data_IF_657521775882
#
_entry.id   IF_657521775882
#
_cell.length_a   1.000
_cell.length_b   1.000
_cell.length_c   1.000
_cell.angle_alpha   90.00
_cell.angle_beta   90.00
_cell.angle_gamma   90.00
#
_symmetry.space_group_name_H-M   'P 1'
#
loop_
_entity.id
_entity.type
_entity.pdbx_description
1 polymer ?
#
# COMPACT_ATOMS: atom_id res chain seq x y z
N UNK A 1 4.43 -2.58 -32.26
CA UNK A 1 5.61 -3.02 -32.17
C UNK A 1 5.49 -3.85 -30.99
N UNK A 2 6.25 -5.11 -30.97
CA UNK A 2 6.13 -6.15 -30.26
C UNK A 2 7.23 -6.03 -28.99
N UNK A 3 6.76 -5.08 -27.91
CA UNK A 3 7.97 -4.94 -26.86
C UNK A 3 8.65 -6.76 -26.80
N UNK A 4 9.70 -6.36 -26.33
CA UNK A 4 10.79 -7.71 -25.69
C UNK A 4 9.92 -8.09 -24.17
N UNK A 5 9.45 -9.08 -24.73
CA UNK A 5 8.89 -10.20 -23.56
C UNK A 5 10.18 -10.87 -22.77
N UNK A 6 10.05 -10.40 -21.35
CA UNK A 6 10.79 -10.93 -20.41
C UNK A 6 10.18 -11.99 -19.68
N UNK A 7 10.53 -12.82 -19.19
CA UNK A 7 10.25 -13.65 -17.55
C UNK A 7 10.54 -13.03 -16.52
N UNK A 8 9.63 -12.72 -16.03
CA UNK A 8 9.50 -12.04 -14.65
C UNK A 8 8.98 -13.04 -13.67
N UNK A 9 9.57 -13.45 -12.06
CA UNK A 9 8.74 -13.71 -11.06
C UNK A 9 8.19 -12.71 -10.57
N UNK A 10 6.97 -13.24 -10.86
CA UNK A 10 5.67 -12.58 -10.09
C UNK A 10 5.42 -13.25 -8.58
N UNK A 11 5.24 -12.12 -7.51
CA UNK A 11 4.89 -12.26 -6.06
C UNK A 11 3.94 -12.19 -5.77
N UNK A 12 2.62 -13.06 -5.64
CA UNK A 12 1.35 -12.64 -5.12
C UNK A 12 1.22 -13.07 -3.79
N UNK A 13 0.73 -12.07 -2.69
CA UNK A 13 0.29 -12.01 -1.59
C UNK A 13 -1.14 -12.56 -1.55
N UNK A 14 -1.48 -14.28 -1.16
CA UNK A 14 -2.81 -14.27 -0.95
C UNK A 14 -2.86 -14.13 0.59
N UNK A 15 -4.43 -13.39 0.76
CA UNK A 15 -4.95 -13.18 1.71
C UNK A 15 -6.18 -13.83 2.17
N UNK A 16 -6.12 -14.38 3.16
CA UNK A 16 -7.43 -14.93 3.75
C UNK A 16 -7.50 -14.56 4.88
N UNK A 17 -9.23 -13.61 4.59
CA UNK A 17 -9.62 -12.90 5.57
C UNK A 17 -10.12 -13.89 6.98
N UNK A 18 -10.43 -15.06 6.59
CA UNK A 18 -11.60 -15.49 7.49
C UNK A 18 -10.65 -16.64 8.78
N UNK A 19 -9.49 -16.37 8.12
CA UNK A 19 -8.14 -16.22 9.26
C UNK A 19 -7.74 -15.30 10.22
N UNK A 20 -8.37 -14.16 9.77
CA UNK A 20 -7.73 -12.57 9.98
C UNK A 20 -8.40 -12.46 11.25
N UNK A 21 -7.62 -12.32 12.31
CA UNK A 21 -7.82 -11.86 13.70
C UNK A 21 -8.16 -10.52 14.32
N UNK A 22 -7.59 -9.60 13.14
CA UNK A 22 -7.81 -8.74 13.30
C UNK A 22 -6.70 -8.03 14.31
N UNK A 23 -5.31 -8.45 14.63
CA UNK A 23 -4.42 -8.28 15.17
C UNK A 23 -3.43 -7.13 15.11
N UNK A 24 -3.83 -6.73 13.83
CA UNK A 24 -2.83 -5.55 13.15
C UNK A 24 -1.57 -5.74 13.46
N UNK A 25 -0.61 -6.84 13.57
CA UNK A 25 0.70 -7.46 13.83
C UNK A 25 1.51 -6.82 12.59
N UNK A 26 0.73 -6.86 11.46
CA UNK A 26 1.22 -6.68 10.03
C UNK A 26 1.47 -5.01 9.47
N UNK A 27 0.26 -4.48 10.60
CA UNK A 27 0.65 -2.88 10.39
C UNK A 27 2.27 -2.60 11.13
N UNK A 28 1.90 -2.97 12.25
CA UNK A 28 3.17 -2.87 13.02
C UNK A 28 4.81 -3.02 12.18
N UNK A 29 4.53 -4.13 12.33
CA UNK A 29 5.73 -4.83 11.52
C UNK A 29 6.63 -3.77 10.05
N UNK A 30 5.26 -3.76 9.47
CA UNK A 30 5.50 -3.14 8.17
C UNK A 30 6.23 -1.88 8.48
N UNK A 31 5.09 -0.84 9.20
CA UNK A 31 5.56 0.58 9.78
C UNK A 31 7.12 0.18 10.27
N UNK A 32 7.56 -0.24 11.31
CA UNK A 32 8.43 -0.61 11.77
C UNK A 32 9.99 -0.90 11.18
N UNK A 33 9.71 -1.57 9.85
CA UNK A 33 10.68 -1.73 8.68
C UNK A 33 10.72 -0.63 8.17
N UNK A 34 9.91 0.04 7.82
CA UNK A 34 10.40 1.03 7.00
C UNK A 34 10.16 2.60 7.59
N UNK A 35 10.60 2.88 8.98
CA UNK A 35 11.27 3.48 9.66
C UNK A 35 12.36 4.17 9.40
N UNK A 36 12.81 5.20 9.93
CA UNK A 36 14.08 5.60 9.06
C UNK A 36 15.05 6.00 10.21
N UNK A 37 16.00 5.58 11.18
CA UNK A 37 16.47 4.45 10.42
C UNK A 37 15.47 2.92 10.76
N UNK A 38 15.84 2.03 10.20
CA UNK A 38 14.58 0.19 9.98
C UNK A 38 14.54 -0.08 11.52
N UNK A 39 13.52 0.06 11.82
CA UNK A 39 13.01 -0.11 13.19
C UNK A 39 13.58 0.60 14.80
N UNK A 40 13.88 1.53 14.51
CA UNK A 40 14.06 2.88 15.34
C UNK A 40 12.67 3.24 15.91
N UNK A 41 11.44 3.54 15.47
CA UNK A 41 9.64 3.26 15.79
C UNK A 41 8.93 2.43 15.20
N UNK A 42 8.02 2.70 15.02
CA UNK A 42 6.81 2.23 14.71
C UNK A 42 5.81 3.08 14.52
N UNK A 43 4.72 2.92 13.26
CA UNK A 43 3.79 3.65 13.56
C UNK A 43 2.58 3.32 12.56
N UNK A 44 1.34 2.34 13.06
CA UNK A 44 0.65 1.69 11.80
C UNK A 44 0.00 2.68 10.77
N UNK A 45 0.08 4.14 11.28
CA UNK A 45 -0.77 5.22 9.87
C UNK A 45 0.14 5.02 9.19
N UNK A 46 1.63 4.58 9.07
CA UNK A 46 2.67 4.85 8.17
C UNK A 46 2.74 3.56 7.42
N UNK A 47 1.95 2.50 7.88
CA UNK A 47 1.65 0.95 7.59
C UNK A 47 1.31 0.89 5.71
N UNK A 48 1.89 0.60 5.05
CA UNK A 48 2.14 -0.41 3.64
C UNK A 48 0.81 -1.08 3.75
N UNK A 49 0.31 -1.46 4.58
CA UNK A 49 -0.71 -2.52 4.76
C UNK A 49 -1.69 -2.26 5.42
N UNK A 50 -3.04 -2.20 5.62
CA UNK A 50 -3.54 -1.73 6.79
C UNK A 50 -5.09 -2.61 6.62
N UNK A 51 -5.62 -2.82 8.16
CA UNK A 51 -6.79 -3.70 8.19
C UNK A 51 -8.07 -2.94 8.10
N UNK A 52 -9.14 -3.45 7.37
CA UNK A 52 -10.58 -2.41 7.27
C UNK A 52 -11.25 -3.64 8.59
N UNK A 53 -11.11 -2.74 10.39
CA UNK A 53 -11.47 -3.94 11.33
C UNK A 53 -12.52 -3.34 11.58
N UNK A 54 -13.84 -3.97 11.94
CA UNK A 54 -14.87 -3.76 12.78
C UNK A 54 -15.76 -5.30 13.10
N UNK A 55 -15.39 -4.77 14.67
CA UNK A 55 -15.53 -6.58 14.98
C UNK A 55 -17.00 -6.55 15.07
N UNK A 56 -18.15 -5.78 15.00
CA UNK A 56 -19.58 -5.63 15.34
C UNK A 56 -20.19 -5.81 13.75
N UNK A 57 -19.61 -5.90 12.66
CA UNK A 57 -19.85 -6.53 11.45
C UNK A 57 -19.07 -7.57 10.41
N UNK A 58 -18.29 -8.44 11.60
CA UNK A 58 -17.25 -9.16 11.67
C UNK A 58 -16.22 -8.99 10.54
N UNK A 59 -15.91 -7.69 10.28
CA UNK A 59 -14.89 -7.55 9.23
C UNK A 59 -13.58 -7.08 9.29
N UNK A 60 -12.40 -8.37 9.08
CA UNK A 60 -11.13 -8.35 9.42
C UNK A 60 -10.96 -7.95 7.87
N UNK A 61 -10.45 -7.50 6.64
CA UNK A 61 -9.85 -7.06 5.37
C UNK A 61 -8.36 -6.59 5.78
N UNK A 62 -7.42 -7.33 5.43
CA UNK A 62 -5.88 -6.76 5.37
C UNK A 62 -6.02 -5.99 3.67
N UNK A 63 -5.69 -4.69 3.58
CA UNK A 63 -5.84 -4.19 2.17
C UNK A 63 -4.17 -3.24 2.21
N UNK A 64 -3.92 -3.86 1.35
CA UNK A 64 -2.16 -3.28 0.56
C UNK A 64 -2.16 -2.16 0.12
N UNK A 65 -1.29 -0.67 0.15
CA UNK A 65 -0.81 -0.13 -0.38
C UNK A 65 -0.77 0.09 -1.96
N UNK A 66 -1.55 1.01 -2.86
CA UNK A 66 -0.96 0.05 -3.96
C UNK A 66 -0.30 1.47 -4.67
N UNK A 67 -1.15 2.39 -6.42
CA UNK A 67 -0.72 3.73 -7.19
C UNK A 67 -1.04 4.77 -6.11
N UNK A 68 -0.58 5.75 -6.35
CA UNK A 68 -0.72 6.99 -6.06
C UNK A 68 -1.86 7.46 -7.29
N UNK A 69 -2.99 7.98 -6.88
CA UNK A 69 -3.71 9.08 -7.55
C UNK A 69 -3.23 10.42 -7.34
N UNK A 70 -3.59 11.05 -8.27
CA UNK A 70 -4.11 12.85 -7.89
C UNK A 70 -4.99 13.48 -8.13
N UNK A 71 -6.07 12.11 -8.32
CA UNK A 71 -7.74 12.82 -8.25
C UNK A 71 -8.71 11.42 -7.66
N UNK A 72 -9.56 11.79 -7.53
CA UNK A 72 -10.68 11.42 -6.89
C UNK A 72 -11.70 10.62 -7.93
N UNK A 73 -12.37 9.47 -7.88
CA UNK A 73 -13.29 8.65 -9.08
C UNK A 73 -14.65 9.43 -8.92
N UNK A 74 -15.02 9.67 -10.19
CA UNK A 74 -16.20 10.52 -10.29
C UNK A 74 -17.47 10.14 -9.44
N UNK A 75 -17.33 8.91 -9.26
CA UNK A 75 -17.85 8.08 -8.42
C UNK A 75 -17.61 7.18 -7.69
N UNK A 76 -17.93 6.88 -6.24
CA UNK A 76 -17.44 6.19 -5.11
C UNK A 76 -18.18 4.74 -4.76
N UNK A 77 -17.75 3.73 -5.07
CA UNK A 77 -18.35 2.20 -4.40
C UNK A 77 -18.45 1.84 -3.12
N UNK A 78 -19.39 1.24 -2.82
CA UNK A 78 -19.89 0.34 -1.72
C UNK A 78 -20.26 -0.67 -1.77
N UNK A 79 -19.91 -1.82 -1.30
CA UNK A 79 -20.27 -3.22 -1.74
C UNK A 79 -20.65 -3.38 -0.35
N UNK A 80 -21.80 -4.58 -0.96
CA UNK A 80 -22.65 -5.63 0.34
C UNK A 80 -22.22 -6.83 -0.66
N UNK A 81 -21.75 -7.96 0.38
CA UNK A 81 -20.98 -8.92 -0.26
C UNK A 81 -21.42 -10.11 1.08
N UNK A 82 -22.12 -11.33 0.89
CA UNK A 82 -22.89 -12.20 1.65
C UNK A 82 -23.47 -11.65 2.99
N UNK A 83 -24.06 -10.47 3.12
CA UNK A 83 -24.86 -9.58 4.07
C UNK A 83 -23.91 -8.98 4.54
N UNK A 84 -22.73 -8.76 4.59
CA UNK A 84 -21.52 -7.45 5.49
C UNK A 84 -21.76 -6.61 4.69
N UNK A 85 -22.14 -5.51 5.28
CA UNK A 85 -22.21 -4.06 4.82
C UNK A 85 -20.41 -3.42 4.83
N UNK A 86 -19.71 -3.52 3.71
CA UNK A 86 -17.94 -2.58 3.89
C UNK A 86 -18.47 -0.88 3.56
N UNK A 87 -17.42 0.01 4.10
CA UNK A 87 -17.42 1.00 3.85
C UNK A 87 -17.12 1.15 2.67
N UNK A 88 -17.26 2.73 2.49
CA UNK A 88 -17.19 3.07 1.08
C UNK A 88 -15.40 3.00 0.92
N UNK A 89 -14.98 2.80 -0.65
CA UNK A 89 -13.70 2.31 -0.95
C UNK A 89 -13.12 1.85 -0.51
N UNK A 90 -13.51 0.55 0.53
CA UNK A 90 -12.44 -0.24 1.50
C UNK A 90 -11.63 -1.47 0.64
N UNK A 91 -12.04 -1.52 -0.84
CA UNK A 91 -11.48 -2.43 -1.20
C UNK A 91 -10.25 -1.64 -2.32
N UNK A 92 -10.37 -0.19 -2.31
CA UNK A 92 -9.29 0.48 -3.04
C UNK A 92 -7.94 0.22 -2.51
N UNK A 93 -7.07 0.24 -3.27
CA UNK A 93 -5.71 0.20 -2.65
C UNK A 93 -4.98 1.45 -2.88
N UNK A 94 -5.53 2.50 -3.79
CA UNK A 94 -4.65 3.71 -4.40
C UNK A 94 -4.39 4.72 -2.74
N UNK A 95 -3.43 5.60 -3.20
CA UNK A 95 -3.28 6.72 -2.27
C UNK A 95 -3.87 7.52 -2.41
N UNK A 96 -5.13 7.79 -2.29
CA UNK A 96 -6.13 8.77 -2.80
C UNK A 96 -6.21 9.92 -2.33
N UNK A 97 -6.54 11.14 -2.58
CA UNK A 97 -6.81 12.32 -1.87
C UNK A 97 -8.19 11.91 -0.90
N UNK A 98 -8.96 11.81 -1.24
CA UNK A 98 -10.37 10.83 -0.33
C UNK A 98 -10.18 10.60 0.93
N UNK A 99 -9.53 9.80 1.70
CA UNK A 99 -8.97 9.24 1.97
C UNK A 99 -8.02 8.74 3.15
N UNK A 100 -7.32 9.08 4.16
CA UNK A 100 -6.12 9.04 4.91
C UNK A 100 -5.26 8.00 4.56
N UNK A 101 -5.64 7.25 4.48
CA UNK A 101 -5.11 5.32 4.24
C UNK A 101 -4.01 5.76 3.20
N UNK A 102 -2.75 4.82 3.22
CA UNK A 102 -1.65 4.79 2.30
C UNK A 102 -1.38 5.97 2.16
N UNK A 103 -0.83 7.05 3.01
CA UNK A 103 -0.47 8.30 2.91
C UNK A 103 0.29 8.79 4.38
N UNK A 104 1.77 9.12 4.57
CA UNK A 104 2.25 9.64 4.98
C UNK A 104 1.60 10.65 6.16
N UNK A 105 1.10 10.20 7.70
CA UNK A 105 0.25 11.10 8.34
C UNK A 105 0.86 12.36 8.52
N UNK A 106 2.43 12.70 8.36
CA UNK A 106 2.34 14.19 8.57
C UNK A 106 2.37 14.79 7.13
N UNK A 107 3.11 14.36 6.15
CA UNK A 107 3.36 15.11 5.06
C UNK A 107 2.72 14.98 4.01
N UNK A 108 1.36 13.93 3.88
CA UNK A 108 0.45 13.19 2.82
C UNK A 108 1.17 12.84 1.97
N UNK A 109 2.21 12.44 1.97
CA UNK A 109 2.92 11.54 1.07
C UNK A 109 2.14 10.43 0.97
N UNK A 110 2.19 9.68 -0.87
CA UNK A 110 1.77 8.70 -1.13
C UNK A 110 2.61 7.40 -0.17
N UNK A 111 2.11 6.34 -0.45
CA UNK A 111 2.79 5.04 0.75
C UNK A 111 1.99 4.40 -0.12
N UNK A 112 3.74 3.31 -1.12
CA UNK A 112 3.26 2.23 -1.69
C UNK A 112 3.48 0.88 -1.36
N UNK A 113 3.17 -0.51 -1.13
CA UNK A 113 4.07 -1.44 -0.81
C UNK A 113 4.96 -1.68 -1.79
N UNK A 114 6.19 -2.13 -1.06
CA UNK A 114 7.10 -2.44 -2.55
C UNK A 114 7.35 -4.16 -1.81
N UNK A 115 6.99 -5.00 -1.70
CA UNK A 115 7.00 -6.10 -0.99
C UNK A 115 7.93 -6.49 -0.10
N UNK A 116 8.81 -5.64 0.42
CA UNK A 116 9.68 -5.67 1.26
C UNK A 116 10.81 -5.98 0.53
N UNK A 117 11.40 -5.51 -0.82
CA UNK A 117 12.09 -5.68 -1.54
C UNK A 117 13.95 -5.69 -1.07
N UNK A 118 14.22 -6.63 -1.58
CA UNK A 118 16.00 -6.98 -0.37
C UNK A 118 15.64 -8.07 0.83
N UNK A 119 14.43 -8.15 0.99
CA UNK A 119 14.01 -8.68 2.15
C UNK A 119 13.96 -10.55 1.75
N UNK A 120 14.10 -11.61 2.82
CA UNK A 120 13.77 -13.07 1.68
C UNK A 120 12.13 -13.28 2.06
N UNK A 121 11.37 -12.78 2.46
CA UNK A 121 9.90 -12.50 2.46
C UNK A 121 9.38 -11.08 2.94
N UNK A 122 8.02 -11.28 2.16
CA UNK A 122 7.02 -10.26 3.42
C UNK A 122 7.03 -9.99 4.63
N UNK A 123 7.29 -9.10 5.62
CA UNK A 123 7.38 -9.23 6.95
C UNK A 123 6.09 -8.99 7.41
N UNK A 124 5.10 -8.74 6.76
CA UNK A 124 3.77 -8.74 7.35
C UNK A 124 3.30 -10.29 7.12
N UNK A 125 3.72 -10.98 6.10
CA UNK A 125 3.52 -12.78 5.78
C UNK A 125 4.06 -13.12 7.30
N UNK A 126 5.91 -13.20 7.56
CA UNK A 126 6.20 -13.61 8.34
C UNK A 126 5.63 -13.56 9.67
N UNK A 127 5.13 -12.01 9.69
CA UNK A 127 4.28 -11.72 11.19
C UNK A 127 2.80 -12.92 11.56
N UNK A 128 1.98 -12.77 10.17
CA UNK A 128 0.93 -13.23 10.14
C UNK A 128 1.30 -14.84 10.92
N UNK A 129 1.11 -15.01 12.42
CA UNK A 129 1.85 -16.41 12.84
C UNK A 129 -0.03 -17.58 12.34
N UNK A 130 -1.01 -16.44 12.09
CA UNK A 130 -2.17 -17.37 11.90
C UNK A 130 -2.61 -17.80 10.27
N UNK A 131 -1.61 -17.42 9.59
CA UNK A 131 -1.66 -17.41 8.49
C UNK A 131 -2.42 -16.77 7.52
N UNK A 132 -3.21 -15.92 7.49
CA UNK A 132 -4.17 -15.35 6.91
C UNK A 132 -3.53 -14.50 5.83
N UNK A 133 -1.92 -14.41 5.38
CA UNK A 133 -1.68 -13.67 4.59
C UNK A 133 -0.51 -14.75 4.17
N UNK A 134 -0.33 -14.69 3.09
CA UNK A 134 0.70 -15.88 2.43
C UNK A 134 1.22 -15.72 1.55
N UNK A 135 2.81 -15.93 1.03
CA UNK A 135 3.33 -15.34 -0.57
C UNK A 135 3.10 -16.90 -1.48
N UNK A 136 2.47 -16.84 -2.57
CA UNK A 136 2.96 -17.50 -3.64
C UNK A 136 3.94 -16.80 -5.18
N UNK A 137 4.60 -17.22 -5.59
CA UNK A 137 6.31 -17.03 -6.75
C UNK A 137 5.62 -17.79 -8.24
N UNK A 138 5.15 -17.24 -9.18
CA UNK A 138 4.98 -17.55 -10.36
C UNK A 138 5.81 -17.06 -11.53
N UNK A 139 6.68 -17.53 -12.46
CA UNK A 139 7.26 -17.12 -13.79
C UNK A 139 5.95 -16.85 -14.12
N UNK A 140 6.31 -15.28 -15.31
CA UNK A 140 5.39 -14.93 -16.17
C UNK A 140 6.22 -14.08 -17.21
N UNK A 141 5.56 -14.56 -18.39
CA UNK A 141 6.15 -14.08 -20.03
C UNK A 141 4.95 -12.06 -19.38
N UNK A 142 6.20 -10.95 -19.18
CA UNK A 142 5.67 -9.76 -19.32
C UNK A 142 6.57 -8.75 -20.04
N UNK A 143 5.63 -8.03 -20.80
CA UNK A 143 6.16 -6.79 -21.55
C UNK A 143 6.87 -5.90 -20.60
N UNK A 144 7.32 -5.03 -21.01
CA UNK A 144 8.59 -4.41 -19.74
C UNK A 144 7.95 -2.94 -19.71
N UNK A 145 7.74 -2.64 -18.19
CA UNK A 145 6.49 -1.30 -18.27
C UNK A 145 7.68 -0.34 -17.38
N UNK A 146 7.84 0.75 -17.93
CA UNK A 146 8.55 1.66 -17.00
C UNK A 146 8.23 1.86 -15.32
N UNK A 147 8.83 1.56 -14.79
CA UNK A 147 8.62 1.51 -13.46
C UNK A 147 9.39 2.85 -13.07
N UNK A 148 8.12 3.68 -12.35
CA UNK A 148 8.57 4.69 -11.59
C UNK A 148 9.01 4.82 -10.46
N UNK A 149 10.19 5.26 -10.32
CA UNK A 149 10.82 5.45 -8.66
C UNK A 149 9.74 5.95 -7.70
N UNK A 150 9.66 5.70 -6.37
CA UNK A 150 9.11 6.12 -5.49
C UNK A 150 9.55 7.83 -4.85
N UNK A 151 10.41 8.35 -5.10
CA UNK A 151 10.79 9.81 -5.59
C UNK A 151 10.03 10.29 -6.33
N UNK A 152 9.90 10.16 -7.27
CA UNK A 152 9.26 10.42 -8.49
C UNK A 152 7.88 10.93 -8.26
N UNK A 153 7.39 9.72 -7.87
CA UNK A 153 5.99 9.46 -7.35
C UNK A 153 5.45 10.54 -6.45
N UNK A 154 6.42 10.78 -4.96
CA UNK A 154 6.74 11.72 -4.00
C UNK A 154 6.31 13.22 -4.42
N UNK A 155 7.28 13.22 -5.49
CA UNK A 155 7.51 14.67 -5.82
C UNK A 155 6.23 15.39 -6.96
N UNK A 156 5.93 13.78 -7.97
CA UNK A 156 4.37 14.73 -8.34
C UNK A 156 3.26 14.97 -7.99
N UNK A 157 3.52 13.96 -6.60
CA UNK A 157 2.33 13.95 -5.79
C UNK A 157 2.32 15.31 -4.88
N UNK A 158 3.70 15.95 -4.41
CA UNK A 158 3.94 16.94 -4.19
C UNK A 158 3.61 18.47 -5.01
N UNK A 159 4.22 18.46 -6.21
CA UNK A 159 3.86 19.28 -7.52
C UNK A 159 2.57 19.00 -7.85
N UNK A 160 1.63 18.18 -7.77
CA UNK A 160 0.23 18.45 -7.52
C UNK A 160 -0.39 19.60 -6.74
N UNK A 161 0.33 19.26 -5.44
CA UNK A 161 -0.33 19.59 -4.62
C UNK A 161 -0.35 21.57 -4.43
N UNK A 162 1.22 21.23 -4.46
CA UNK A 162 1.37 22.77 -4.76
C UNK A 162 2.33 23.91 -5.26
N UNK A 163 2.54 23.15 -6.95
CA UNK A 163 3.24 23.66 -7.68
C UNK A 163 4.55 23.44 -7.86
N UNK A 164 5.07 23.35 -9.13
CA UNK A 164 6.71 23.39 -9.28
C UNK A 164 7.38 24.60 -8.56
N UNK A 165 6.87 25.94 -8.55
CA UNK A 165 8.15 26.62 -8.65
C UNK A 165 8.16 26.94 -6.99
N UNK A 166 7.11 26.40 -5.94
CA UNK A 166 6.99 26.59 -4.75
C UNK A 166 8.08 25.51 -4.14
N UNK A 167 7.89 24.34 -4.82
CA UNK A 167 8.78 23.58 -4.86
C UNK A 167 10.40 23.49 -5.17
N UNK A 168 10.56 23.90 -5.85
CA UNK A 168 12.24 24.73 -6.44
C UNK A 168 12.44 25.16 -5.50
N UNK A 169 11.49 26.47 -5.29
CA UNK A 169 12.44 27.31 -4.27
C UNK A 169 12.10 27.03 -2.81
N UNK A 170 11.41 26.12 -2.08
CA UNK A 170 11.54 25.25 -1.00
C UNK A 170 12.79 24.65 -0.96
N UNK A 171 13.13 23.40 -2.20
CA UNK A 171 14.18 22.85 -2.17
C UNK A 171 15.87 23.49 -2.05
N UNK A 172 15.82 24.89 -2.68
CA UNK A 172 16.75 25.54 -2.61
C UNK A 172 17.27 26.33 -1.32
N UNK A 173 16.36 26.17 0.03
CA UNK A 173 16.50 26.24 0.97
C UNK A 173 17.11 25.50 2.15
N UNK A 174 17.20 24.37 1.74
CA UNK A 174 17.23 23.32 2.25
C UNK A 174 19.18 23.33 2.17
#
# INVERSE_FOLDING_TARGET
>A
MSGDKKTKTIKTIKIDVDKCNGCRACEVICSAFHAAPKYSSNNPARSRIRIIRDPFRDIYVPVYAGEYTAAECAGRDKYMIDGKEYDECSFCRASCPSRDEFKEPDSGLPLKCDMCEGEEEPLCVKWCLVDALTVEEREEEVEEQKEQEELEIGLESLTTKFGMDKIMDAVARL
#
